data_IF_521528514214
#
_entry.id   IF_521528514214
#
_cell.length_a   1.000
_cell.length_b   1.000
_cell.length_c   1.000
_cell.angle_alpha   90.00
_cell.angle_beta   90.00
_cell.angle_gamma   90.00
#
_symmetry.space_group_name_H-M   'P 1'
#
loop_
_entity.id
_entity.type
_entity.pdbx_description
1 polymer ?
#
# COMPACT_ATOMS: atom_id res chain seq x y z
N UNK A 1 -26.49 -8.66 1.69
CA UNK A 1 -26.10 -7.31 1.14
C UNK A 1 -24.74 -7.52 1.12
N UNK A 2 -23.76 -8.03 0.46
CA UNK A 2 -22.10 -8.22 -0.01
C UNK A 2 -21.55 -7.01 0.57
N UNK A 3 -20.13 -7.22 1.03
CA UNK A 3 -19.14 -6.29 1.66
C UNK A 3 -19.09 -5.32 0.30
N UNK A 4 -19.08 -3.72 0.79
CA UNK A 4 -18.35 -2.96 -0.34
C UNK A 4 -16.73 -3.23 -0.54
N UNK A 5 -16.17 -3.06 -1.66
CA UNK A 5 -15.05 -3.25 -1.84
C UNK A 5 -14.07 -2.28 -1.13
N UNK A 6 -12.80 -2.56 -0.64
CA UNK A 6 -11.95 -1.74 -0.01
C UNK A 6 -10.20 -2.02 -0.72
N UNK A 7 -9.55 -0.86 -1.05
CA UNK A 7 -8.94 -0.93 -2.22
C UNK A 7 -7.97 0.03 -1.73
N UNK A 8 -6.77 0.10 -1.77
CA UNK A 8 -5.58 1.12 -0.92
C UNK A 8 -4.43 1.37 -2.53
N UNK A 9 -4.18 2.49 -2.19
CA UNK A 9 -3.23 3.03 -2.62
C UNK A 9 -1.45 3.52 -2.50
N UNK A 10 -0.26 3.24 -2.25
CA UNK A 10 0.47 3.15 -1.50
C UNK A 10 1.49 3.95 -2.65
N UNK A 11 1.99 5.10 -1.96
CA UNK A 11 3.13 5.50 -2.87
C UNK A 11 4.20 5.69 -1.71
N UNK A 12 5.01 6.28 -2.02
CA UNK A 12 6.37 6.54 -1.05
C UNK A 12 7.10 5.63 0.33
N UNK A 13 6.66 4.55 -0.07
CA UNK A 13 7.36 3.35 1.04
C UNK A 13 8.72 3.01 0.67
N UNK A 14 9.62 3.14 -0.68
CA UNK A 14 10.88 4.14 -0.27
C UNK A 14 10.75 5.63 -0.67
N UNK A 15 11.30 6.41 0.44
CA UNK A 15 11.03 7.41 0.10
C UNK A 15 11.72 8.76 -0.78
N UNK A 16 12.82 7.92 -1.66
CA UNK A 16 13.47 8.37 -3.00
C UNK A 16 12.67 8.01 -3.99
N UNK A 17 11.15 7.39 -3.69
CA UNK A 17 10.37 6.89 -5.09
C UNK A 17 9.27 7.63 -5.31
N UNK A 18 9.52 8.87 -5.63
CA UNK A 18 8.77 10.77 -5.60
C UNK A 18 7.67 10.24 -6.41
N UNK A 19 7.55 9.47 -7.48
CA UNK A 19 6.25 9.23 -8.52
C UNK A 19 5.26 8.43 -7.95
N UNK A 20 5.70 7.69 -6.50
CA UNK A 20 4.20 7.22 -6.17
C UNK A 20 3.68 8.28 -5.25
N UNK A 21 4.15 8.99 -4.27
CA UNK A 21 4.27 9.98 -3.87
C UNK A 21 3.48 11.02 -4.78
N UNK A 22 3.94 11.75 -5.73
CA UNK A 22 2.93 12.77 -6.80
C UNK A 22 1.48 11.71 -7.02
N UNK A 23 1.40 10.59 -7.87
CA UNK A 23 0.73 9.87 -8.00
C UNK A 23 -0.69 9.89 -6.92
N UNK A 24 -0.29 9.56 -5.58
CA UNK A 24 -1.11 9.89 -4.41
C UNK A 24 -1.64 11.55 -4.26
N UNK A 25 -0.91 11.87 -4.32
CA UNK A 25 -1.20 13.50 -4.20
C UNK A 25 -2.33 13.63 -4.98
N UNK A 26 -2.00 13.53 -6.21
CA UNK A 26 -3.02 13.88 -7.31
C UNK A 26 -4.04 12.96 -7.44
N UNK A 27 -4.44 11.57 -7.02
CA UNK A 27 -5.70 11.33 -7.10
C UNK A 27 -6.23 11.84 -5.99
N UNK A 28 -5.70 12.34 -4.51
CA UNK A 28 -6.53 13.10 -3.40
C UNK A 28 -6.89 14.28 -3.97
N UNK A 29 -6.22 15.15 -4.61
CA UNK A 29 -6.25 15.84 -4.96
C UNK A 29 -7.76 16.12 -6.26
N UNK A 30 -7.67 14.76 -7.07
CA UNK A 30 -8.79 15.25 -7.72
C UNK A 30 -10.28 14.52 -7.06
N UNK A 31 -10.23 13.99 -5.90
CA UNK A 31 -11.41 13.18 -5.38
C UNK A 31 -11.80 14.75 -4.62
N UNK A 32 -11.03 15.35 -4.20
CA UNK A 32 -11.54 16.48 -3.35
C UNK A 32 -12.00 17.90 -4.55
N UNK A 33 -11.31 17.74 -5.28
CA UNK A 33 -12.45 18.82 -6.08
C UNK A 33 -13.37 18.58 -7.17
N UNK A 34 -13.50 17.20 -7.42
CA UNK A 34 -14.31 16.48 -8.33
C UNK A 34 -15.45 15.57 -7.81
N UNK A 35 -16.95 16.19 -7.26
CA UNK A 35 -17.85 15.57 -6.49
C UNK A 35 -18.03 14.82 -7.43
N UNK A 36 -17.89 14.49 -8.78
CA UNK A 36 -18.85 13.40 -9.62
C UNK A 36 -17.52 12.69 -9.96
N UNK A 37 -16.26 12.50 -9.18
CA UNK A 37 -15.09 11.08 -9.25
C UNK A 37 -15.40 10.54 -8.08
N UNK A 38 -16.13 11.44 -6.74
CA UNK A 38 -16.35 10.64 -5.97
C UNK A 38 -17.51 10.62 -5.57
N UNK A 39 -18.47 10.63 -6.30
CA UNK A 39 -20.13 10.08 -6.18
C UNK A 39 -20.18 8.65 -7.24
N UNK A 40 -18.87 8.76 -8.05
CA UNK A 40 -19.36 7.23 -9.02
C UNK A 40 -18.27 6.22 -8.20
N UNK A 41 -17.45 6.69 -6.97
CA UNK A 41 -16.87 5.77 -6.50
C UNK A 41 -18.00 4.77 -5.45
N UNK A 42 -17.74 3.42 -5.67
CA UNK A 42 -18.72 2.28 -5.76
C UNK A 42 -18.06 1.25 -3.72
N UNK A 43 -17.11 2.20 -3.44
CA UNK A 43 -16.52 1.45 -2.32
C UNK A 43 -15.92 2.43 -1.28
N UNK A 44 -14.25 1.80 -0.88
CA UNK A 44 -13.48 2.84 0.08
C UNK A 44 -12.24 2.65 -0.74
N UNK A 45 -11.59 3.84 -1.14
CA UNK A 45 -10.16 4.37 -1.66
C UNK A 45 -9.44 4.87 -0.67
N UNK A 46 -9.03 4.21 -0.02
CA UNK A 46 -7.18 4.75 1.06
C UNK A 46 -6.44 4.89 0.25
N UNK A 47 -5.91 6.17 0.87
CA UNK A 47 -4.38 6.71 -0.39
C UNK A 47 -3.80 6.82 0.87
N UNK A 48 -2.55 6.13 0.64
CA UNK A 48 -1.36 6.50 1.71
C UNK A 48 -0.37 7.21 1.21
N UNK A 49 0.84 7.66 1.48
CA UNK A 49 2.14 8.03 2.22
C UNK A 49 2.87 7.30 2.97
N UNK A 50 3.44 6.18 2.06
CA UNK A 50 4.14 4.77 3.31
C UNK A 50 5.04 5.54 4.32
N UNK A 51 6.22 6.08 3.76
CA UNK A 51 7.17 6.23 4.64
C UNK A 51 7.33 7.93 4.56
N UNK A 52 6.59 8.43 5.45
CA UNK A 52 6.41 10.15 5.56
C UNK A 52 7.67 10.86 5.70
N UNK A 53 8.45 9.86 6.79
CA UNK A 53 9.78 10.72 7.40
C UNK A 53 11.03 10.39 6.29
N UNK A 54 10.94 9.40 5.40
CA UNK A 54 11.86 8.92 4.35
C UNK A 54 11.89 9.79 3.24
N UNK A 55 10.50 10.29 2.55
CA UNK A 55 9.61 10.97 1.93
C UNK A 55 10.64 12.20 1.90
N UNK A 56 10.15 12.92 3.34
CA UNK A 56 10.97 14.17 3.43
C UNK A 56 12.40 14.14 3.41
N UNK A 57 12.90 13.03 3.48
CA UNK A 57 14.38 12.98 3.74
C UNK A 57 15.33 12.41 2.44
N UNK A 58 14.14 12.65 1.20
CA UNK A 58 15.05 12.17 0.13
C UNK A 58 15.47 10.64 0.41
N UNK A 59 14.95 10.21 1.35
CA UNK A 59 16.31 8.67 1.59
C UNK A 59 15.26 7.32 0.88
N UNK A 60 15.94 6.54 0.74
CA UNK A 60 15.18 4.89 0.80
C UNK A 60 14.45 4.37 1.77
N UNK A 61 14.95 4.62 3.23
CA UNK A 61 14.43 4.95 4.45
C UNK A 61 15.16 5.60 5.30
N UNK A 62 14.92 5.60 6.72
CA UNK A 62 15.04 6.07 8.05
C UNK A 62 15.73 5.01 8.69
N UNK A 63 15.38 4.28 9.49
CA UNK A 63 16.50 3.15 10.16
C UNK A 63 16.42 1.73 9.49
N UNK A 64 14.85 1.47 8.43
CA UNK A 64 15.17 0.33 7.75
C UNK A 64 14.12 -0.01 6.75
N UNK A 65 14.17 -1.23 5.63
CA UNK A 65 13.29 -0.98 4.84
C UNK A 65 11.72 -1.19 5.47
N UNK A 66 11.13 0.05 4.92
CA UNK A 66 9.43 -0.52 5.66
C UNK A 66 9.06 -1.91 4.99
N UNK A 67 9.72 -1.71 3.28
CA UNK A 67 8.60 -3.26 2.42
C UNK A 67 8.70 -4.83 3.37
N UNK A 68 10.02 -4.15 4.73
CA UNK A 68 10.18 -5.78 4.97
C UNK A 68 9.95 -5.30 6.75
N UNK A 69 8.76 -4.72 6.61
CA UNK A 69 8.30 -4.47 8.56
C UNK A 69 6.92 -4.97 8.58
N UNK A 70 6.20 -5.12 7.33
CA UNK A 70 4.87 -6.11 7.36
C UNK A 70 5.18 -7.57 7.55
N UNK A 71 5.17 -7.91 9.02
CA UNK A 71 5.07 -9.26 9.06
C UNK A 71 3.39 -9.84 8.79
N UNK A 72 3.06 -11.42 8.83
CA UNK A 72 1.79 -11.81 8.65
C UNK A 72 1.09 -11.54 9.84
N UNK A 73 1.32 -11.51 10.97
CA UNK A 73 0.61 -11.39 11.96
C UNK A 73 0.09 -10.10 12.25
N UNK A 74 1.28 -8.98 11.78
CA UNK A 74 0.55 -7.59 11.59
C UNK A 74 -0.87 -7.46 11.39
N UNK A 75 -0.59 -8.04 9.97
CA UNK A 75 -1.44 -7.61 8.68
C UNK A 75 -2.81 -9.02 8.44
N UNK A 76 -2.28 -9.92 8.42
CA UNK A 76 -3.15 -10.94 7.97
C UNK A 76 -4.74 -11.50 8.67
N UNK A 77 -4.64 -11.03 9.84
CA UNK A 77 -5.79 -11.27 10.79
C UNK A 77 -5.80 -12.93 11.14
N UNK A 78 -4.74 -13.75 11.04
CA UNK A 78 -4.74 -14.93 11.30
C UNK A 78 -4.92 -14.69 13.12
N UNK A 79 -5.68 -15.91 13.57
CA UNK A 79 -5.73 -15.89 14.91
C UNK A 79 -4.62 -16.49 15.87
N UNK A 80 -3.10 -16.72 15.45
CA UNK A 80 -2.33 -16.82 16.21
C UNK A 80 -1.27 -15.81 15.54
N UNK A 81 -1.18 -14.78 16.64
CA UNK A 81 -0.48 -14.65 18.21
C UNK A 81 0.42 -16.10 17.58
N UNK A 82 1.64 -15.80 16.64
CA UNK A 82 2.85 -16.32 17.69
C UNK A 82 2.75 -15.52 19.06
N UNK A 83 2.81 -16.85 19.63
CA UNK A 83 2.73 -16.89 21.34
C UNK A 83 3.53 -15.56 21.71
N UNK A 84 3.35 -14.58 22.43
CA UNK A 84 4.23 -13.86 23.50
C UNK A 84 4.88 -12.84 22.99
N UNK A 85 4.25 -11.90 22.60
CA UNK A 85 4.62 -10.38 22.74
C UNK A 85 4.50 -9.08 21.69
N UNK A 86 4.34 -8.08 22.05
CA UNK A 86 3.79 -7.11 21.38
C UNK A 86 4.91 -7.12 20.52
N UNK A 87 4.32 -6.02 18.80
CA UNK A 87 4.94 -6.42 17.83
C UNK A 87 6.04 -5.40 18.05
N UNK A 88 7.25 -5.58 16.94
CA UNK A 88 8.70 -5.15 16.99
C UNK A 88 8.13 -3.56 17.45
N UNK A 89 7.47 -2.81 16.35
CA UNK A 89 6.79 -1.13 16.54
C UNK A 89 6.50 -0.85 17.55
N UNK A 90 5.85 -1.65 18.54
CA UNK A 90 5.19 -1.39 19.81
C UNK A 90 5.95 -0.72 20.73
N UNK A 91 7.47 -1.79 20.64
CA UNK A 91 8.26 -1.69 21.60
C UNK A 91 8.75 -0.32 21.63
N UNK A 92 9.59 0.24 22.86
CA UNK A 92 10.18 1.43 23.40
C UNK A 92 11.88 1.12 22.48
N UNK A 93 12.36 2.27 22.06
CA UNK A 93 13.24 2.05 20.82
C UNK A 93 12.70 2.01 20.13
N UNK A 94 12.11 1.05 19.31
CA UNK A 94 11.89 0.41 18.12
C UNK A 94 12.52 1.39 16.96
N UNK A 95 12.53 0.76 15.68
CA UNK A 95 13.06 1.25 14.58
C UNK A 95 11.69 2.24 14.19
N UNK A 96 12.04 3.32 13.25
CA UNK A 96 10.96 4.45 13.17
C UNK A 96 10.09 3.51 12.11
N UNK A 97 10.41 2.63 10.73
CA UNK A 97 9.95 1.77 9.95
C UNK A 97 9.03 0.78 10.36
N UNK A 98 9.59 0.03 11.85
CA UNK A 98 8.55 -1.16 12.49
C UNK A 98 6.96 -0.39 12.88
N UNK A 99 7.42 0.98 13.51
CA UNK A 99 6.53 2.11 14.07
C UNK A 99 5.51 2.37 13.21
N UNK A 100 6.09 3.02 11.75
CA UNK A 100 5.48 3.17 11.02
C UNK A 100 4.79 1.67 10.08
N UNK A 101 4.80 0.57 10.38
CA UNK A 101 4.26 -0.41 9.79
C UNK A 101 3.03 -0.70 10.58
N UNK A 102 3.46 -0.41 12.26
CA UNK A 102 2.19 -0.70 13.20
C UNK A 102 1.46 0.17 13.14
N UNK A 103 1.50 1.54 12.53
CA UNK A 103 0.69 2.44 12.26
C UNK A 103 -0.21 2.71 11.51
N UNK A 104 0.33 1.58 10.01
CA UNK A 104 -0.28 1.58 8.58
C UNK A 104 -1.11 0.10 8.81
N UNK A 105 -0.84 -0.63 9.72
CA UNK A 105 -1.48 -2.00 9.58
C UNK A 105 -3.09 -2.00 9.49
N UNK A 106 -3.24 -1.12 10.51
CA UNK A 106 -5.37 -0.96 10.70
C UNK A 106 -5.53 -0.81 9.65
N UNK A 107 -5.05 -0.02 8.58
CA UNK A 107 -5.43 0.47 6.94
C UNK A 107 -5.42 -0.67 5.35
N UNK A 108 -4.27 -1.71 6.29
CA UNK A 108 -4.00 -2.60 5.26
C UNK A 108 -5.20 -3.73 5.53
N UNK A 109 -5.81 -4.06 6.66
CA UNK A 109 -6.84 -4.96 7.29
C UNK A 109 -7.76 -5.11 6.17
N UNK A 110 -8.08 -6.46 5.60
CA UNK A 110 -9.24 -6.58 4.92
C UNK A 110 -9.62 -5.86 4.14
N UNK A 111 -8.73 -5.63 3.02
CA UNK A 111 -7.89 -4.77 1.46
C UNK A 111 -8.54 -6.05 0.73
N UNK A 112 -9.36 -5.57 -0.45
CA UNK A 112 -9.50 -6.33 -1.85
C UNK A 112 -8.82 -6.37 -2.44
N UNK A 113 -8.00 -5.00 -2.71
CA UNK A 113 -6.69 -5.02 -3.43
C UNK A 113 -6.01 -3.86 -2.34
N UNK A 114 -4.62 -4.48 -2.64
CA UNK A 114 -4.03 -3.10 -3.05
C UNK A 114 -2.39 -2.95 -3.78
N UNK A 115 -2.38 -1.41 -4.25
CA UNK A 115 -1.64 -1.19 -5.37
C UNK A 115 -0.39 -0.57 -4.73
N UNK A 116 0.90 -0.99 -4.55
CA UNK A 116 1.98 -0.10 -4.24
C UNK A 116 2.99 0.31 -5.30
N UNK A 117 3.29 1.76 -5.58
CA UNK A 117 3.54 2.17 -6.46
C UNK A 117 5.07 2.56 -6.04
N UNK A 118 6.33 1.72 -6.80
CA UNK A 118 7.41 1.81 -6.72
C UNK A 118 7.89 2.43 -7.95
N UNK A 119 9.10 2.69 -7.92
CA UNK A 119 10.23 3.10 -9.07
C UNK A 119 11.70 2.51 -9.24
N UNK A 120 12.12 2.67 -10.23
CA UNK A 120 13.48 1.94 -10.05
C UNK A 120 14.86 2.58 -10.36
N UNK A 121 16.03 2.46 -9.96
CA UNK A 121 16.81 3.18 -10.25
C UNK A 121 17.85 3.17 -11.31
N UNK A 122 16.94 2.31 -12.35
CA UNK A 122 17.40 1.85 -13.72
C UNK A 122 16.61 2.04 -14.46
N UNK A 123 16.89 2.71 -15.62
CA UNK A 123 15.91 2.59 -16.66
C UNK A 123 14.74 1.37 -17.46
N UNK A 124 13.82 0.90 -17.05
CA UNK A 124 12.84 -0.26 -17.29
C UNK A 124 11.55 0.50 -17.97
N UNK A 125 10.88 -0.83 -18.65
CA UNK A 125 9.62 -0.90 -19.13
C UNK A 125 8.80 -0.97 -18.10
N UNK A 126 7.40 -0.18 -18.03
CA UNK A 126 6.47 -0.55 -16.66
C UNK A 126 6.34 -2.16 -16.93
N UNK A 127 6.21 -2.34 -15.55
CA UNK A 127 5.71 -3.42 -15.23
C UNK A 127 4.89 -3.61 -13.70
N UNK A 128 4.58 -4.60 -13.45
CA UNK A 128 3.55 -4.86 -12.44
C UNK A 128 3.94 -6.22 -12.07
N UNK A 129 4.48 -6.25 -10.05
CA UNK A 129 5.08 -7.43 -9.58
C UNK A 129 3.75 -7.40 -9.07
N UNK A 130 3.46 -9.51 -9.44
CA UNK A 130 2.17 -9.93 -8.34
C UNK A 130 3.11 -10.71 -7.27
N UNK A 131 2.43 -10.80 -6.37
CA UNK A 131 3.22 -11.74 -4.99
C UNK A 131 2.48 -13.02 -5.09
N UNK A 132 3.31 -14.00 -5.34
CA UNK A 132 2.68 -15.40 -4.96
C UNK A 132 2.74 -16.14 -6.85
N UNK A 133 2.46 -17.15 -6.81
CA UNK A 133 2.55 -18.15 -8.16
C UNK A 133 0.94 -17.58 -8.93
N UNK A 134 1.37 -17.27 -9.81
CA UNK A 134 0.30 -16.73 -10.96
C UNK A 134 -0.91 -17.89 -11.33
N UNK A 135 -1.71 -17.71 -10.88
CA UNK A 135 -2.89 -18.65 -11.20
C UNK A 135 -3.73 -18.15 -12.13
N UNK A 136 -4.86 -18.76 -13.03
CA UNK A 136 -5.84 -18.35 -13.49
C UNK A 136 -6.69 -17.62 -13.05
N UNK A 137 -7.06 -17.65 -11.48
CA UNK A 137 -7.88 -17.24 -10.72
C UNK A 137 -7.67 -15.77 -10.30
N UNK A 138 -5.92 -15.97 -10.31
CA UNK A 138 -5.50 -14.65 -10.02
C UNK A 138 -5.33 -13.59 -11.13
N UNK A 139 -5.60 -14.27 -12.34
CA UNK A 139 -5.21 -13.59 -13.42
C UNK A 139 -6.56 -12.68 -13.61
N UNK A 140 -7.60 -13.69 -13.19
CA UNK A 140 -8.92 -13.11 -14.16
C UNK A 140 -9.54 -11.42 -13.53
N UNK A 141 -8.64 -11.83 -11.76
CA UNK A 141 -9.01 -10.80 -11.08
C UNK A 141 -7.86 -9.30 -11.53
N UNK A 142 -6.71 -9.83 -12.33
CA UNK A 142 -6.34 -8.12 -12.91
C UNK A 142 -6.15 -8.31 -13.90
N UNK A 143 -7.17 -8.85 -14.84
CA UNK A 143 -7.77 -8.71 -16.14
C UNK A 143 -8.95 -7.81 -16.29
N UNK A 144 -9.61 -7.76 -14.98
CA UNK A 144 -11.34 -7.04 -14.84
C UNK A 144 -10.70 -5.77 -14.75
N UNK A 145 -9.03 -5.37 -13.76
CA UNK A 145 -8.41 -4.08 -13.14
C UNK A 145 -7.83 -3.68 -14.51
N UNK A 146 -7.59 -4.41 -15.27
CA UNK A 146 -6.62 -3.87 -16.81
C UNK A 146 -7.35 -3.36 -17.85
N UNK A 147 -8.36 -4.12 -18.36
CA UNK A 147 -9.18 -4.24 -19.53
C UNK A 147 -10.53 -3.27 -19.19
N UNK A 148 -10.86 -2.92 -17.81
CA UNK A 148 -11.71 -1.92 -18.14
C UNK A 148 -11.30 -0.53 -17.93
N UNK A 149 -9.96 -0.36 -17.82
CA UNK A 149 -9.68 1.25 -18.04
C UNK A 149 -8.95 1.10 -19.86
N UNK A 150 -8.92 0.27 -20.61
CA UNK A 150 -7.94 0.13 -21.81
C UNK A 150 -9.33 0.90 -22.75
N UNK A 151 -9.50 2.18 -23.53
CA UNK A 151 -10.11 2.47 -24.31
C UNK A 151 -10.99 1.47 -25.50
#
# INVERSE_FOLDING_TARGET
AGSRPRAAVFGGVHGNERTGVEVVERLRARFERDSDASAALRGELILVIGNLEACERDTRFVDQDLNRCFGFDLVGGGGGASAEGEPPGSRAGAAYEDRRAVELAPFLRGLDALVDLHATNKPSAPFVRLPGPVSAAYLRRCETALLSYLP
#
